data_IF_791592621291
#
_entry.id   IF_791592621291
#
_cell.length_a   1.000
_cell.length_b   1.000
_cell.length_c   1.000
_cell.angle_alpha   90.00
_cell.angle_beta   90.00
_cell.angle_gamma   90.00
#
_symmetry.space_group_name_H-M   'P 1'
#
loop_
_entity.id
_entity.type
_entity.pdbx_description
1 polymer ?
#
# COMPACT_ATOMS: atom_id res chain seq x y z
N UNK A 1 -4.97 16.74 -4.61
CA UNK A 1 -4.68 15.25 -5.25
C UNK A 1 -4.39 14.09 -4.52
N UNK A 2 -4.42 13.26 -4.61
CA UNK A 2 -4.55 11.78 -3.67
C UNK A 2 -3.31 11.39 -4.50
N UNK A 3 -2.40 10.84 -3.06
CA UNK A 3 -1.53 9.83 -2.73
C UNK A 3 -1.68 8.40 -3.17
N UNK A 4 -1.38 7.54 -3.99
CA UNK A 4 -1.20 6.36 -4.43
C UNK A 4 -0.04 5.88 -4.19
N UNK A 5 0.43 4.70 -3.60
CA UNK A 5 1.33 3.48 -3.94
C UNK A 5 1.14 2.08 -4.14
N UNK A 6 1.51 2.09 -5.39
CA UNK A 6 0.77 0.42 -5.71
C UNK A 6 2.27 -0.57 -5.26
N UNK A 7 1.66 -1.83 -4.78
CA UNK A 7 2.92 -2.95 -4.11
C UNK A 7 3.61 -3.03 -2.90
N UNK A 8 2.23 -2.55 -2.00
CA UNK A 8 2.94 -2.46 -0.63
C UNK A 8 2.71 -3.77 -0.15
N UNK A 9 3.64 -4.03 0.90
CA UNK A 9 3.35 -5.21 1.41
C UNK A 9 3.19 -4.92 2.71
N UNK A 10 1.61 -5.36 3.61
CA UNK A 10 1.30 -5.46 4.58
C UNK A 10 1.27 -7.24 5.47
N UNK A 11 2.02 -6.71 6.73
CA UNK A 11 2.31 -8.05 7.44
C UNK A 11 1.35 -8.45 8.23
N UNK A 12 0.34 -9.35 8.24
CA UNK A 12 -0.58 -9.79 9.12
C UNK A 12 -0.58 -10.78 9.76
N UNK A 13 -0.09 -10.56 11.39
CA UNK A 13 0.25 -11.83 12.64
C UNK A 13 1.43 -12.59 11.86
N UNK A 14 1.70 -14.02 12.34
CA UNK A 14 2.79 -15.11 11.95
C UNK A 14 3.00 -14.85 10.94
N UNK A 15 3.54 -14.30 10.37
CA UNK A 15 4.44 -14.81 8.65
C UNK A 15 3.40 -14.20 7.58
N UNK A 16 1.85 -13.83 7.47
CA UNK A 16 0.54 -13.64 6.46
C UNK A 16 1.26 -12.15 6.27
N UNK A 17 1.55 -11.91 4.69
CA UNK A 17 1.76 -11.24 4.21
C UNK A 17 1.29 -10.84 2.55
N UNK A 18 0.79 -10.18 2.50
CA UNK A 18 -0.27 -9.46 1.21
C UNK A 18 0.13 -8.62 0.49
N UNK A 19 -0.52 -8.29 -0.76
CA UNK A 19 0.45 -6.95 -0.98
C UNK A 19 -1.26 -6.28 -1.69
N UNK A 20 -0.79 -4.82 -1.12
CA UNK A 20 -1.85 -3.51 -1.40
C UNK A 20 -1.58 -2.72 -2.09
N UNK A 21 -2.78 -1.89 -2.92
CA UNK A 21 -2.31 -0.18 -3.49
C UNK A 21 -2.67 0.75 -1.91
N UNK A 22 -2.10 1.53 -1.65
CA UNK A 22 -2.44 2.41 -0.37
C UNK A 22 -2.86 3.88 -1.66
N UNK A 23 -4.17 3.56 -0.94
CA UNK A 23 -4.85 5.47 -1.86
C UNK A 23 -4.64 5.81 -0.75
N UNK A 24 -4.42 7.13 -0.40
CA UNK A 24 -4.53 8.45 0.44
C UNK A 24 -5.61 9.42 0.33
N UNK A 25 -6.91 9.36 0.34
CA UNK A 25 -8.00 10.12 -0.44
C UNK A 25 -8.32 11.45 0.79
N UNK A 26 -9.17 12.31 0.81
CA UNK A 26 -9.21 13.24 1.41
C UNK A 26 -9.13 12.79 3.04
N UNK A 27 -10.26 12.15 3.36
CA UNK A 27 -10.55 11.66 5.09
C UNK A 27 -10.11 10.06 5.63
N UNK A 28 -9.58 9.51 4.98
CA UNK A 28 -9.27 8.19 4.98
C UNK A 28 -8.22 8.16 4.26
N UNK A 29 -6.79 6.75 4.49
CA UNK A 29 -6.10 6.18 4.11
C UNK A 29 -7.01 4.52 3.44
N UNK A 30 -7.09 4.24 1.84
CA UNK A 30 -7.49 2.99 2.14
C UNK A 30 -6.37 2.05 1.37
N UNK A 31 -6.74 0.62 2.21
CA UNK A 31 -5.66 -0.40 1.80
C UNK A 31 -5.72 -1.69 1.14
N UNK A 32 -5.97 -1.50 -0.59
CA UNK A 32 -7.16 -2.75 -1.09
C UNK A 32 -5.85 -3.65 -1.28
N UNK A 33 -6.37 -4.69 -1.22
CA UNK A 33 -5.65 -5.77 -1.27
C UNK A 33 -5.80 -6.20 -3.27
N UNK A 34 -4.61 -6.35 -3.34
CA UNK A 34 -4.44 -6.84 -5.49
C UNK A 34 -3.64 -8.14 -5.16
N UNK A 35 -2.93 -8.38 -4.55
CA UNK A 35 -2.66 -10.13 -4.61
C UNK A 35 -1.49 -10.47 -3.68
N UNK A 36 -0.69 -11.66 -3.86
CA UNK A 36 0.28 -12.33 -3.03
C UNK A 36 1.36 -11.64 -3.36
N UNK A 37 2.57 -11.63 -1.87
CA UNK A 37 4.03 -11.62 -1.88
C UNK A 37 5.01 -12.04 -2.79
N UNK A 38 5.06 -13.47 -3.63
CA UNK A 38 5.57 -14.42 -3.94
C UNK A 38 5.91 -13.78 -5.62
N UNK A 39 3.95 -13.32 -6.11
CA UNK A 39 4.72 -12.31 -7.35
C UNK A 39 5.26 -11.28 -7.49
N UNK A 40 5.63 -10.28 -6.50
CA UNK A 40 6.79 -8.93 -6.20
C UNK A 40 7.64 -9.37 -7.13
N UNK A 41 8.25 -10.33 -7.09
CA UNK A 41 9.44 -11.05 -7.43
C UNK A 41 9.91 -10.48 -9.12
N UNK A 42 8.51 -10.49 -9.91
CA UNK A 42 8.06 -10.30 -11.22
C UNK A 42 8.04 -8.98 -11.79
N UNK A 43 8.35 -7.93 -10.61
CA UNK A 43 8.32 -6.82 -11.07
C UNK A 43 9.74 -6.15 -10.62
N UNK A 44 9.89 -4.76 -11.48
CA UNK A 44 11.12 -4.49 -11.26
C UNK A 44 11.02 -2.66 -11.33
N UNK A 45 11.89 -1.96 -10.56
CA UNK A 45 11.53 -0.38 -10.49
C UNK A 45 12.66 0.31 -11.45
N UNK A 46 12.48 0.88 -12.52
CA UNK A 46 13.39 1.20 -13.68
C UNK A 46 13.86 2.53 -12.79
N UNK A 47 14.96 3.19 -13.63
CA UNK A 47 15.73 4.64 -13.33
C UNK A 47 14.28 5.70 -13.01
N UNK A 48 13.62 5.41 -14.37
CA UNK A 48 12.45 6.43 -14.68
C UNK A 48 11.26 6.48 -13.65
N UNK A 49 11.48 5.89 -12.59
CA UNK A 49 10.44 5.90 -11.75
C UNK A 49 9.75 4.81 -12.08
N UNK A 50 9.54 4.01 -12.80
CA UNK A 50 8.54 3.19 -13.69
C UNK A 50 8.24 2.09 -12.89
N UNK A 51 7.91 1.18 -13.11
CA UNK A 51 7.49 -0.44 -12.22
C UNK A 51 7.21 -1.06 -13.78
N UNK A 52 8.21 -2.22 -14.38
CA UNK A 52 7.82 -3.25 -15.41
C UNK A 52 7.38 -4.32 -14.87
N UNK A 53 7.07 -5.56 -15.52
CA UNK A 53 6.69 -6.53 -15.36
C UNK A 53 8.62 -7.40 -15.66
N UNK A 54 9.12 -8.27 -15.06
CA UNK A 54 9.90 -9.05 -15.60
C UNK A 54 10.02 -10.74 -15.84
N UNK A 55 10.56 -11.05 -16.67
CA UNK A 55 10.09 -12.39 -16.39
C UNK A 55 9.03 -12.37 -17.54
N UNK A 56 8.02 -13.81 -17.27
CA UNK A 56 7.07 -14.32 -18.05
C UNK A 56 5.76 -13.47 -17.42
N UNK A 57 5.44 -13.38 -18.41
CA UNK A 57 3.93 -12.31 -18.25
C UNK A 57 2.89 -13.05 -18.41
N UNK A 58 2.69 -14.19 -18.30
CA UNK A 58 1.92 -15.19 -18.03
C UNK A 58 1.75 -15.52 -16.76
N UNK A 59 2.39 -15.16 -15.54
CA UNK A 59 2.29 -15.48 -14.17
C UNK A 59 0.87 -15.10 -13.78
N UNK A 60 0.26 -15.65 -13.08
CA UNK A 60 -1.00 -15.76 -12.76
C UNK A 60 -1.04 -14.42 -11.31
N UNK A 61 -0.33 -14.65 -10.87
CA UNK A 61 -0.03 -13.77 -9.63
C UNK A 61 0.37 -12.36 -10.11
N UNK A 62 1.32 -12.22 -11.12
CA UNK A 62 1.61 -10.71 -11.43
C UNK A 62 0.09 -10.06 -12.37
N UNK A 63 -0.81 -11.52 -13.03
CA UNK A 63 -2.11 -10.73 -13.95
C UNK A 63 -2.86 -10.16 -13.12
N UNK A 64 -3.36 -10.79 -11.69
CA UNK A 64 -3.93 -10.58 -10.72
C UNK A 64 -3.67 -9.15 -10.16
N UNK A 65 -2.66 -9.17 -9.58
CA UNK A 65 -2.02 -7.33 -9.12
C UNK A 65 -2.30 -6.63 -10.00
N UNK A 66 -1.81 -6.44 -11.84
CA UNK A 66 -2.13 -5.46 -12.58
C UNK A 66 -3.45 -5.13 -12.82
N UNK A 67 -4.35 -6.39 -12.56
CA UNK A 67 -5.77 -6.56 -12.81
C UNK A 67 -6.74 -5.43 -11.83
N UNK A 68 -6.44 -6.05 -10.83
CA UNK A 68 -6.75 -5.14 -9.67
C UNK A 68 -6.30 -4.05 -9.14
N UNK A 69 -4.82 -3.29 -9.61
CA UNK A 69 -4.81 -1.82 -9.44
C UNK A 69 -5.05 -1.36 -10.81
N UNK A 70 -5.64 -2.10 -12.19
CA UNK A 70 -6.39 -0.91 -12.75
C UNK A 70 -7.68 -0.81 -12.51
N UNK A 71 -8.08 -1.84 -11.66
CA UNK A 71 -9.50 -1.78 -11.33
C UNK A 71 -10.16 -0.65 -10.15
N UNK A 72 -8.59 -0.30 -9.23
CA UNK A 72 -8.74 0.92 -8.64
C UNK A 72 -8.80 2.03 -9.40
N UNK A 73 -8.06 2.52 -10.98
CA UNK A 73 -8.29 3.15 -11.44
C UNK A 73 -9.53 3.37 -11.85
N UNK A 74 -10.65 2.46 -11.76
CA UNK A 74 -11.69 2.65 -12.42
C UNK A 74 -13.21 3.27 -11.84
N UNK A 75 -12.61 2.82 -10.44
CA UNK A 75 -13.71 2.19 -9.39
C UNK A 75 -13.41 3.88 -8.71
N UNK A 76 -14.55 4.49 -8.26
CA UNK A 76 -14.28 5.53 -6.72
C UNK A 76 -14.24 4.56 -5.93
N UNK A 77 -13.32 5.07 -4.77
CA UNK A 77 -12.37 4.61 -3.99
C UNK A 77 -13.67 4.83 -2.61
N UNK A 78 -14.36 5.95 -2.58
CA UNK A 78 -15.88 6.01 -1.85
C UNK A 78 -16.79 4.53 -2.04
N UNK A 79 -16.48 4.07 -2.72
CA UNK A 79 -17.39 3.00 -3.24
C UNK A 79 -16.66 1.88 -2.35
N UNK A 80 -15.31 1.63 -2.84
CA UNK A 80 -14.48 0.12 -1.81
C UNK A 80 -15.16 0.04 -0.40
N UNK A 81 -16.28 -0.95 -0.44
CA UNK A 81 -16.67 -1.82 1.20
C UNK A 81 -15.46 -2.11 1.88
N UNK A 82 -15.19 -0.98 2.89
CA UNK A 82 -14.40 -2.20 3.95
C UNK A 82 -14.72 -3.09 4.63
N UNK A 83 -16.03 -3.84 3.98
CA UNK A 83 -16.30 -5.15 4.91
C UNK A 83 -15.59 -5.96 4.14
N UNK A 84 -15.08 -6.02 3.41
CA UNK A 84 -14.31 -7.04 2.76
C UNK A 84 -13.44 -7.34 3.46
N UNK A 85 -12.88 -8.26 3.89
CA UNK A 85 -11.62 -8.97 4.67
C UNK A 85 -10.46 -8.34 4.36
N UNK A 86 -9.96 -8.53 3.38
CA UNK A 86 -8.81 -8.33 2.01
C UNK A 86 -8.71 -6.90 2.17
N UNK A 87 -9.66 -5.82 2.49
CA UNK A 87 -9.46 -4.02 2.50
C UNK A 87 -9.35 -3.33 3.83
N UNK A 88 -9.11 -2.39 3.78
CA UNK A 88 -9.01 -1.67 5.36
C UNK A 88 -8.97 -0.32 4.52
N UNK A 89 -9.96 0.33 5.62
CA UNK A 89 -10.29 1.82 5.69
C UNK A 89 -10.00 2.63 7.02
N UNK A 90 -8.58 3.32 6.56
CA UNK A 90 -8.19 3.95 7.88
C UNK A 90 -8.63 4.86 8.17
N UNK A 91 -9.58 5.89 9.37
CA UNK A 91 -9.86 7.32 9.07
C UNK A 91 -8.71 7.80 9.31
N UNK A 92 -8.01 9.19 8.87
CA UNK A 92 -7.09 10.10 9.58
C UNK A 92 -7.12 10.37 10.76
N UNK A 93 -8.50 10.54 11.34
CA UNK A 93 -8.76 11.27 12.61
C UNK A 93 -8.16 10.08 13.80
N UNK A 94 -8.62 8.65 13.38
CA UNK A 94 -8.03 7.81 14.22
C UNK A 94 -6.77 7.77 14.25
N UNK A 95 -5.97 7.97 13.84
CA UNK A 95 -4.24 7.87 13.68
C UNK A 95 -3.68 8.44 14.83
N UNK A 96 -3.03 7.47 15.30
CA UNK A 96 -2.55 7.95 16.86
C UNK A 96 -0.98 8.65 16.64
N UNK A 97 -0.15 7.92 16.28
CA UNK A 97 0.76 8.01 15.04
C UNK A 97 1.48 7.15 14.44
N UNK A 98 2.57 7.67 13.56
CA UNK A 98 2.62 7.68 12.42
C UNK A 98 3.98 7.65 12.23
N UNK A 99 5.19 6.49 12.38
CA UNK A 99 6.50 5.94 12.22
C UNK A 99 7.05 5.43 10.79
N UNK A 100 8.19 6.42 10.65
CA UNK A 100 9.05 5.33 9.54
C UNK A 100 10.14 5.12 9.92
N UNK A 101 10.80 4.13 8.62
CA UNK A 101 12.14 3.75 9.13
C UNK A 101 12.75 3.23 7.51
N UNK A 102 14.42 3.45 7.50
CA UNK A 102 14.72 2.81 6.02
C UNK A 102 15.25 1.58 6.40
N UNK A 103 15.02 0.36 6.28
CA UNK A 103 16.17 -0.84 6.08
C UNK A 103 16.26 -1.15 4.51
N UNK A 104 15.78 -2.17 3.84
CA UNK A 104 16.05 -2.74 2.57
C UNK A 104 14.99 -1.64 2.10
N UNK A 105 13.86 -1.79 2.17
CA UNK A 105 12.92 -1.30 1.71
C UNK A 105 12.22 -0.08 2.81
N UNK A 106 11.51 1.21 1.94
CA UNK A 106 11.28 1.98 3.34
C UNK A 106 9.89 1.20 3.93
N UNK A 107 9.79 1.55 5.29
CA UNK A 107 9.18 0.51 6.14
C UNK A 107 7.89 1.97 6.96
N UNK A 108 6.55 1.38 7.29
CA UNK A 108 5.75 2.33 8.17
C UNK A 108 5.31 1.50 9.19
N UNK A 109 4.99 2.19 10.22
CA UNK A 109 4.11 1.86 10.96
C UNK A 109 3.03 3.13 11.25
N UNK A 110 2.04 2.74 11.37
CA UNK A 110 0.49 3.06 11.46
C UNK A 110 -0.23 2.85 12.74
N UNK A 111 0.06 3.65 13.28
CA UNK A 111 -0.57 3.61 14.86
C UNK A 111 -2.02 3.88 14.99
N UNK A 112 -2.88 3.09 15.62
CA UNK A 112 -4.69 3.15 16.18
C UNK A 112 -4.45 2.26 17.35
N UNK A 113 -5.74 3.17 18.04
CA UNK A 113 -6.21 2.12 19.43
C UNK A 113 -6.85 0.89 18.62
N UNK A 114 -5.91 0.17 19.20
CA UNK A 114 -6.19 -1.65 19.21
C UNK A 114 -5.52 -2.60 18.36
N UNK A 115 -5.07 -1.61 17.43
CA UNK A 115 -4.64 -1.97 16.03
C UNK A 115 -3.49 -1.56 15.92
N UNK A 116 -2.34 -1.85 14.86
CA UNK A 116 -1.72 -1.29 14.13
C UNK A 116 -1.45 -1.70 12.72
N UNK A 117 -1.09 -1.20 11.88
CA UNK A 117 -0.47 -1.37 9.94
C UNK A 117 0.84 -1.18 10.03
N UNK A 118 1.29 -2.41 9.76
CA UNK A 118 3.08 -2.32 9.51
C UNK A 118 2.88 -2.64 8.02
N UNK A 119 3.94 -1.83 7.14
CA UNK A 119 3.42 -1.34 5.64
C UNK A 119 4.98 -1.54 5.31
N UNK A 120 5.88 -1.83 4.22
CA UNK A 120 6.48 -2.19 3.40
C UNK A 120 6.43 -1.64 2.07
N UNK A 121 7.44 -0.63 1.87
CA UNK A 121 7.55 -0.15 0.41
C UNK A 121 8.40 -0.47 -0.28
N UNK A 122 8.68 -1.79 -1.12
CA UNK A 122 9.37 -1.81 -1.82
C UNK A 122 9.93 -1.63 -3.43
N UNK A 123 8.73 -0.99 -3.70
CA UNK A 123 8.91 0.10 -4.96
C UNK A 123 8.65 1.97 -4.99
N UNK A 124 9.14 2.00 -3.85
CA UNK A 124 8.89 3.45 -3.14
C UNK A 124 10.64 3.71 -2.65
N UNK A 125 10.69 5.11 -2.62
CA UNK A 125 11.54 5.42 -2.36
C UNK A 125 11.34 5.95 -0.73
N UNK A 126 12.64 6.30 0.13
CA UNK A 126 12.47 6.82 1.42
C UNK A 126 11.10 8.00 1.28
N UNK A 127 12.09 9.34 0.44
CA UNK A 127 11.43 10.33 0.05
C UNK A 127 10.09 10.06 0.21
N UNK A 128 9.65 9.26 -0.93
CA UNK A 128 8.13 9.25 -1.12
C UNK A 128 7.35 8.67 0.09
N UNK A 129 8.10 8.11 0.97
CA UNK A 129 7.29 7.48 2.07
C UNK A 129 7.13 8.91 2.94
N UNK A 130 7.99 9.50 3.29
CA UNK A 130 8.22 10.45 4.16
C UNK A 130 6.88 11.52 3.49
N UNK A 131 7.10 11.57 2.80
CA UNK A 131 5.55 12.48 1.89
C UNK A 131 4.47 11.93 2.43
N UNK A 132 3.82 10.61 2.12
CA UNK A 132 2.69 9.94 2.63
C UNK A 132 2.57 10.33 4.29
N UNK A 133 4.21 10.01 4.86
CA UNK A 133 4.01 10.02 6.32
C UNK A 133 3.83 11.25 6.89
N UNK A 134 4.23 13.02 6.43
CA UNK A 134 3.75 14.26 6.46
C UNK A 134 2.30 14.17 6.30
N UNK A 135 1.70 13.73 5.34
CA UNK A 135 0.14 13.96 5.26
C UNK A 135 -0.74 13.28 6.10
N UNK A 136 -0.15 12.17 6.45
CA UNK A 136 -0.80 11.38 7.70
C UNK A 136 -0.85 12.46 9.07
N UNK A 137 0.27 12.94 9.06
CA UNK A 137 0.49 13.38 10.05
C UNK A 137 0.22 14.77 10.66
N UNK A 138 -0.65 15.43 9.57
CA UNK A 138 -0.80 16.95 9.63
C UNK A 138 -2.23 16.16 9.93
N UNK A 139 -2.82 15.08 9.85
CA UNK A 139 -4.43 14.67 10.40
C UNK A 139 -4.71 14.56 12.03
N UNK A 140 -3.02 13.90 12.11
CA UNK A 140 -2.88 13.30 13.88
C UNK A 140 -2.61 14.17 14.56
N UNK A 141 -2.59 15.35 14.77
CA UNK A 141 -1.96 16.69 15.68
C UNK A 141 -3.54 17.17 16.72
#
# INVERSE_FOLDING_TARGET
MNLRFDKVIRSVGLGVRKVYSLVLAEDAVYLIKTGSVGALKHFQRNADQSVAVIGPQTDRGVKEILANEAAIDTTPIETLQPTDRDHYRIRLEAIEDVAIKQDKSPEMLIKLTGSDHYLVFPFATFDEVQTLQRALNKWSA
#
